data_IF_583312075027
#
_entry.id   IF_583312075027
#
_cell.length_a   1.000
_cell.length_b   1.000
_cell.length_c   1.000
_cell.angle_alpha   90.00
_cell.angle_beta   90.00
_cell.angle_gamma   90.00
#
_symmetry.space_group_name_H-M   'P 1'
#
loop_
_entity.id
_entity.type
_entity.pdbx_description
1 polymer ?
#
# COMPACT_ATOMS: atom_id res chain seq x y z
N UNK A 1 18.82 5.43 1.90
CA UNK A 1 17.03 5.20 1.97
C UNK A 1 16.68 6.25 1.79
N UNK A 2 15.65 6.58 0.84
CA UNK A 2 15.08 8.09 0.50
C UNK A 2 13.60 7.89 1.00
N UNK A 3 13.00 6.71 0.48
CA UNK A 3 11.27 6.27 0.35
C UNK A 3 11.09 5.34 1.56
N UNK A 4 10.28 5.22 2.50
CA UNK A 4 9.71 4.05 2.94
C UNK A 4 8.29 4.12 2.86
N UNK A 5 7.82 2.97 1.99
CA UNK A 5 7.01 2.67 1.61
C UNK A 5 5.92 1.84 2.70
N UNK A 6 4.34 1.73 2.94
CA UNK A 6 3.66 0.92 3.52
C UNK A 6 2.05 0.98 3.22
N UNK A 7 2.21 -0.41 2.87
CA UNK A 7 0.96 -0.36 2.88
C UNK A 7 -0.47 -0.65 3.55
N UNK A 8 -1.69 -0.36 3.92
CA UNK A 8 -2.24 -0.54 4.89
C UNK A 8 -3.81 -1.03 4.20
N UNK A 9 -4.42 -2.00 5.05
CA UNK A 9 -5.77 -2.75 4.17
C UNK A 9 -6.85 -1.62 5.69
N UNK A 10 -7.60 -1.21 4.60
CA UNK A 10 -8.73 -0.69 5.14
C UNK A 10 -9.71 -1.94 4.64
N UNK A 11 -10.68 -2.75 5.47
CA UNK A 11 -11.69 -3.46 5.61
C UNK A 11 -13.13 -2.45 4.83
N UNK A 12 -14.17 -3.09 3.73
CA UNK A 12 -14.89 -2.32 2.82
C UNK A 12 -15.83 -1.80 4.00
N UNK A 13 -16.09 -0.50 4.36
CA UNK A 13 -16.88 0.35 5.43
C UNK A 13 -16.77 0.06 6.39
N UNK A 14 -15.27 -0.38 6.72
CA UNK A 14 -14.69 -0.37 7.78
C UNK A 14 -13.92 0.98 8.58
N UNK A 15 -13.63 2.05 9.60
CA UNK A 15 -13.13 2.87 10.13
C UNK A 15 -11.76 3.13 10.30
N UNK A 16 -11.34 1.69 10.52
CA UNK A 16 -9.87 1.24 11.23
C UNK A 16 -9.19 0.44 10.21
N UNK A 17 -7.71 0.56 9.94
CA UNK A 17 -7.27 -0.01 9.20
C UNK A 17 -6.44 -1.41 10.23
N UNK A 18 -5.95 -2.43 9.63
CA UNK A 18 -5.82 -3.48 10.20
C UNK A 18 -4.26 -3.30 10.27
N UNK A 19 -3.91 -4.07 11.09
CA UNK A 19 -2.82 -4.29 11.80
C UNK A 19 -2.15 -4.98 10.71
N UNK A 20 -1.52 -4.70 9.78
CA UNK A 20 -0.55 -5.86 8.88
C UNK A 20 0.77 -5.42 8.69
N UNK A 21 1.27 -4.93 9.77
CA UNK A 21 2.71 -4.24 9.76
C UNK A 21 3.37 -5.88 10.65
N UNK A 22 4.70 -6.51 10.62
CA UNK A 22 5.20 -7.28 10.34
C UNK A 22 6.40 -6.82 11.77
N UNK A 23 6.61 -6.90 12.67
CA UNK A 23 7.39 -6.91 13.76
C UNK A 23 9.05 -6.60 13.06
N UNK A 24 9.04 -7.13 12.11
CA UNK A 24 10.60 -6.99 11.50
C UNK A 24 10.69 -6.14 10.39
N UNK A 25 9.50 -5.68 9.93
CA UNK A 25 9.70 -4.69 8.89
C UNK A 25 9.05 -3.55 9.19
N UNK A 26 9.95 -2.50 9.42
CA UNK A 26 8.74 -1.18 9.76
C UNK A 26 7.71 -0.69 8.53
N UNK A 27 8.28 -0.88 7.32
CA UNK A 27 7.87 -0.47 6.07
C UNK A 27 7.68 -1.33 5.00
N UNK A 28 7.00 -2.21 3.89
CA UNK A 28 6.96 -2.92 3.02
C UNK A 28 7.89 -2.78 2.08
N UNK A 29 8.49 -1.76 1.61
CA UNK A 29 8.98 -0.97 0.25
C UNK A 29 9.95 -0.30 0.84
N UNK A 30 11.44 -0.71 0.74
CA UNK A 30 12.36 0.71 1.07
C UNK A 30 13.27 0.71 -0.21
N UNK A 31 13.36 2.04 -0.51
CA UNK A 31 13.76 2.44 -1.61
C UNK A 31 14.68 3.61 -1.55
N UNK A 32 16.20 3.43 -2.06
CA UNK A 32 17.23 3.82 -2.09
C UNK A 32 17.72 4.38 -3.63
N UNK A 33 18.64 5.56 -4.28
CA UNK A 33 18.79 6.31 -4.92
C UNK A 33 19.41 5.11 -5.94
N UNK A 34 19.45 3.60 -6.02
CA UNK A 34 19.41 3.15 -7.27
C UNK A 34 18.70 2.22 -7.18
N UNK A 35 17.71 2.18 -6.56
CA UNK A 35 16.11 1.63 -6.85
C UNK A 35 15.23 2.66 -7.75
N UNK A 36 13.86 1.56 -8.05
CA UNK A 36 12.77 2.05 -8.02
C UNK A 36 11.62 1.62 -7.74
N UNK A 37 10.08 3.00 -7.39
CA UNK A 37 9.40 2.07 -7.01
C UNK A 37 8.14 2.36 -7.11
N UNK A 38 6.88 2.03 -7.58
CA UNK A 38 6.03 2.32 -8.35
C UNK A 38 5.11 3.10 -6.83
N UNK A 39 4.44 4.47 -6.78
CA UNK A 39 3.95 5.13 -5.96
C UNK A 39 2.27 4.93 -6.23
N UNK A 40 1.36 4.10 -6.35
CA UNK A 40 0.34 4.34 -6.70
C UNK A 40 -1.44 5.71 -6.35
N UNK A 41 -1.54 6.43 -7.24
CA UNK A 41 -2.75 7.20 -6.98
C UNK A 41 -3.61 6.69 -6.42
N UNK A 42 -4.55 7.40 -5.61
CA UNK A 42 -5.72 7.78 -5.62
C UNK A 42 -6.59 7.50 -6.43
N UNK A 43 -7.39 6.00 -6.22
CA UNK A 43 -8.65 5.14 -7.15
C UNK A 43 -7.76 4.63 -7.67
N UNK A 44 -6.50 4.31 -8.16
CA UNK A 44 -5.56 3.38 -8.43
C UNK A 44 -6.14 2.17 -8.10
N UNK A 45 -6.61 0.69 -8.67
CA UNK A 45 -6.30 -0.80 -8.08
C UNK A 45 -4.87 -1.19 -7.88
N UNK A 46 -4.95 -1.93 -6.78
CA UNK A 46 -3.73 -2.54 -6.68
C UNK A 46 -3.95 -4.19 -6.00
N UNK A 47 -3.50 -4.98 -6.63
CA UNK A 47 -3.11 -6.20 -6.49
C UNK A 47 -2.15 -6.80 -5.88
N UNK A 48 -1.46 -7.04 -4.57
CA UNK A 48 0.16 -7.90 -4.04
C UNK A 48 -0.77 -8.87 -3.61
N UNK A 49 -0.52 -10.24 -4.33
CA UNK A 49 -0.61 -11.50 -3.52
C UNK A 49 0.34 -11.56 -2.13
N UNK A 50 -0.12 -12.42 -1.22
CA UNK A 50 0.23 -12.16 -0.35
C UNK A 50 1.60 -13.35 -0.26
N UNK A 51 2.68 -13.18 -0.50
CA UNK A 51 4.02 -13.37 -0.64
C UNK A 51 4.71 -13.78 0.94
N UNK A 52 5.17 -14.59 1.13
CA UNK A 52 6.14 -15.24 2.35
C UNK A 52 7.37 -13.87 2.44
N UNK A 53 7.46 -12.71 1.69
CA UNK A 53 8.69 -11.97 1.99
C UNK A 53 8.47 -10.80 2.01
N UNK A 54 7.14 -10.04 2.01
CA UNK A 54 6.64 -8.93 1.91
C UNK A 54 5.51 -8.83 2.80
N UNK A 55 4.54 -9.47 2.57
CA UNK A 55 3.01 -9.63 3.91
C UNK A 55 2.87 -11.02 3.76
N UNK A 56 2.34 -11.73 4.79
CA UNK A 56 1.53 -13.15 4.73
C UNK A 56 0.11 -12.87 4.44
N UNK A 57 -0.50 -11.32 4.00
CA UNK A 57 -1.86 -11.32 4.11
C UNK A 57 -1.58 -10.33 2.84
N UNK A 58 -2.55 -10.87 1.78
CA UNK A 58 -2.53 -10.65 0.07
C UNK A 58 -3.64 -8.85 0.64
N UNK A 59 -3.04 -8.12 -0.16
CA UNK A 59 -4.17 -7.04 -0.23
C UNK A 59 -4.57 -6.19 -1.65
N UNK A 60 -5.64 -6.43 -1.84
CA UNK A 60 -6.41 -6.25 -3.11
C UNK A 60 -7.65 -5.08 -2.98
N UNK A 61 -7.82 -4.55 -3.60
CA UNK A 61 -8.52 -3.02 -3.67
C UNK A 61 -8.17 -1.97 -4.17
N UNK A 62 -8.71 -0.43 -3.91
CA UNK A 62 -8.25 0.66 -4.45
C UNK A 62 -7.22 1.48 -3.86
N UNK A 63 -6.73 2.51 -4.06
CA UNK A 63 -6.13 3.39 -3.17
C UNK A 63 -6.88 4.12 -2.78
N UNK A 64 -7.56 4.86 -1.46
CA UNK A 64 -8.35 5.47 -0.83
C UNK A 64 -7.74 6.74 -0.54
N UNK A 65 -6.40 6.52 0.01
CA UNK A 65 -5.60 7.71 0.44
C UNK A 65 -3.75 7.66 0.21
N UNK A 66 -2.99 8.21 0.54
CA UNK A 66 -1.76 8.24 0.14
C UNK A 66 -1.24 9.70 1.28
N UNK A 67 -0.40 9.23 2.38
CA UNK A 67 -0.12 10.02 3.20
C UNK A 67 1.68 10.42 3.04
N UNK A 68 2.25 11.45 2.75
CA UNK A 68 3.85 12.03 2.87
C UNK A 68 4.18 12.18 3.94
N UNK A 69 5.02 11.65 4.20
CA UNK A 69 5.17 11.95 5.71
C UNK A 69 7.03 12.19 5.95
N UNK A 70 7.54 13.34 5.80
CA UNK A 70 8.64 13.74 5.70
C UNK A 70 9.48 13.93 7.08
N UNK A 71 10.67 13.61 7.30
CA UNK A 71 11.09 13.01 8.65
C UNK A 71 13.21 13.60 8.37
N UNK A 72 13.65 14.25 8.44
CA UNK A 72 15.04 14.29 8.47
C UNK A 72 15.80 14.01 6.78
N UNK A 73 14.90 14.18 5.94
CA UNK A 73 15.63 13.95 4.62
C UNK A 73 15.12 12.35 4.02
N UNK A 74 14.31 11.71 5.11
CA UNK A 74 13.53 10.27 4.29
C UNK A 74 12.13 10.63 3.97
N UNK A 75 11.27 9.75 3.44
CA UNK A 75 10.01 10.33 3.02
C UNK A 75 9.13 8.72 3.48
N UNK A 76 8.46 9.12 4.49
CA UNK A 76 7.63 7.71 4.45
C UNK A 76 6.41 7.75 4.19
N UNK A 77 6.01 6.95 3.15
CA UNK A 77 4.68 7.13 2.04
C UNK A 77 3.84 5.84 3.18
N UNK A 78 2.42 6.24 3.30
CA UNK A 78 1.52 5.12 3.84
C UNK A 78 0.41 5.09 2.46
N UNK A 79 -0.21 3.60 2.32
CA UNK A 79 -0.72 4.35 1.24
C UNK A 79 -2.28 2.83 1.70
N UNK A 80 -3.17 3.53 2.15
CA UNK A 80 -4.44 2.83 2.14
C UNK A 80 -5.14 2.57 1.07
N UNK A 81 -5.31 0.59 1.46
CA UNK A 81 -5.82 0.21 0.28
C UNK A 81 -7.10 -0.16 0.55
N UNK A 82 -8.20 0.40 0.47
CA UNK A 82 -9.78 -0.41 0.87
C UNK A 82 -9.98 -1.46 0.08
N UNK A 83 -10.81 -2.47 0.42
CA UNK A 83 -11.43 -3.83 -0.07
C UNK A 83 -12.32 -2.94 -1.29
N UNK A 84 -12.72 -3.22 -2.19
CA UNK A 84 -13.50 -3.28 -2.98
C UNK A 84 -14.08 -4.34 -3.90
N UNK A 85 -15.71 -4.29 -3.78
CA UNK A 85 -16.35 -5.18 -4.36
C UNK A 85 -16.43 -4.65 -6.37
N UNK A 86 -15.22 -4.71 -6.83
CA UNK A 86 -15.39 -3.83 -8.37
C UNK A 86 -15.71 -4.84 -9.18
N UNK A 87 -16.80 -3.81 -9.85
CA UNK A 87 -17.69 -5.11 -11.10
C UNK A 87 -16.70 -4.93 -12.10
N UNK A 88 -15.91 -5.32 -12.87
CA UNK A 88 -14.94 -5.39 -13.53
C UNK A 88 -15.65 -5.12 -15.04
N UNK A 89 -17.25 -6.00 -14.97
CA UNK A 89 -17.93 -6.12 -16.55
C UNK A 89 -17.92 -4.75 -17.12
N UNK A 90 -17.92 -3.55 -15.93
CA UNK A 90 -18.12 -2.09 -16.95
C UNK A 90 -17.15 -1.77 -17.11
N UNK A 91 -15.73 -1.74 -17.23
CA UNK A 91 -14.44 -1.69 -17.97
C UNK A 91 -14.16 -2.09 -19.43
N UNK A 92 -14.49 -1.29 -20.09
CA UNK A 92 -14.04 -1.49 -21.54
C UNK A 92 -12.77 -1.25 -21.55
N UNK A 93 -11.49 -1.99 -22.36
CA UNK A 93 -10.41 -1.80 -22.67
C UNK A 93 -10.44 -0.56 -23.79
#
# INVERSE_FOLDING_TARGET
>A
MKYGIDYRLLPKGATTLVDNTTMHRPVDVEVDETQFALIPGVGDFVDFPGEDDIRHVPLKGRVKSRCFHYKLGYCYVTIVIEETDDDWSCVRP
#
